data_IF_287930455447
#
_entry.id   IF_287930455447
#
_cell.length_a   1.000
_cell.length_b   1.000
_cell.length_c   1.000
_cell.angle_alpha   90.00
_cell.angle_beta   90.00
_cell.angle_gamma   90.00
#
_symmetry.space_group_name_H-M   'P 1'
#
loop_
_entity.id
_entity.type
_entity.pdbx_description
1 polymer ?
#
# COMPACT_ATOMS: atom_id res chain seq x y z
N UNK A 1 19.88 12.44 7.83
CA UNK A 1 20.92 12.94 8.91
C UNK A 1 20.78 12.84 10.02
N UNK A 2 21.16 11.88 10.60
CA UNK A 2 21.23 11.59 12.10
C UNK A 2 21.82 12.50 13.15
N UNK A 3 21.06 13.51 14.05
CA UNK A 3 21.53 14.29 14.88
C UNK A 3 22.09 13.73 15.82
N UNK A 4 23.22 13.69 16.53
CA UNK A 4 23.93 13.13 17.28
C UNK A 4 23.78 13.65 18.72
N UNK A 5 22.69 14.65 18.96
CA UNK A 5 22.24 15.46 20.31
C UNK A 5 21.49 14.57 20.14
N UNK A 6 20.44 13.49 20.08
CA UNK A 6 19.40 12.90 19.83
C UNK A 6 19.30 11.24 20.45
N UNK A 7 19.81 10.95 21.88
CA UNK A 7 20.07 9.34 22.08
C UNK A 7 18.32 8.90 21.97
N UNK A 8 18.27 8.21 20.41
CA UNK A 8 16.83 7.29 20.26
C UNK A 8 16.71 6.38 21.21
N UNK A 9 17.60 6.08 22.72
CA UNK A 9 17.56 5.32 23.29
C UNK A 9 16.23 4.86 24.11
N UNK A 10 14.91 5.20 24.23
CA UNK A 10 13.58 4.54 24.67
C UNK A 10 13.55 3.89 23.61
N UNK A 11 13.65 4.35 22.12
CA UNK A 11 13.30 3.35 21.10
C UNK A 11 14.25 2.17 21.00
N UNK A 12 15.36 2.24 21.14
CA UNK A 12 15.80 0.82 21.26
C UNK A 12 15.37 -0.04 22.74
N UNK A 13 14.71 0.37 23.47
CA UNK A 13 14.53 0.10 25.22
C UNK A 13 13.25 -0.40 24.12
N UNK A 14 12.15 -0.01 23.54
CA UNK A 14 11.34 -0.25 22.87
C UNK A 14 11.26 -1.70 22.67
N UNK A 15 12.06 -1.54 21.65
CA UNK A 15 12.20 -2.47 20.77
C UNK A 15 12.98 -3.95 20.87
N UNK A 16 13.90 -3.78 22.17
CA UNK A 16 14.63 -4.78 22.86
C UNK A 16 13.45 -5.35 23.29
N UNK A 17 12.62 -4.42 24.15
CA UNK A 17 11.58 -5.16 24.93
C UNK A 17 10.32 -5.94 24.21
N UNK A 18 10.03 -5.63 22.78
CA UNK A 18 9.18 -6.02 22.16
C UNK A 18 9.81 -7.68 21.53
N UNK A 19 10.93 -7.43 21.38
CA UNK A 19 12.08 -8.60 21.04
C UNK A 19 12.06 -9.68 22.57
N UNK A 20 12.28 -8.68 23.75
CA UNK A 20 12.14 -9.83 24.92
C UNK A 20 10.48 -10.70 25.43
N UNK A 21 9.75 -10.17 25.12
CA UNK A 21 8.54 -10.50 25.03
C UNK A 21 7.54 -11.36 23.72
N UNK A 22 8.96 -11.57 22.83
CA UNK A 22 8.45 -12.80 22.01
C UNK A 22 8.51 -11.69 20.49
N UNK A 23 7.92 -10.68 19.93
CA UNK A 23 7.13 -9.84 18.83
C UNK A 23 7.84 -10.36 17.98
N UNK A 24 9.02 -10.54 17.90
CA UNK A 24 9.60 -10.85 16.45
C UNK A 24 8.85 -12.37 16.05
N UNK A 25 9.07 -13.37 16.78
CA UNK A 25 8.94 -14.28 16.63
C UNK A 25 6.98 -14.45 16.09
N UNK A 26 6.81 -13.42 16.86
CA UNK A 26 4.77 -13.08 16.73
C UNK A 26 4.35 -12.74 15.49
N UNK A 27 5.11 -11.86 15.63
CA UNK A 27 5.15 -11.33 13.68
C UNK A 27 5.62 -11.89 12.55
N UNK A 28 6.90 -12.63 12.53
CA UNK A 28 6.85 -14.28 11.99
C UNK A 28 5.17 -15.03 11.62
N UNK A 29 5.39 -15.56 12.63
CA UNK A 29 4.06 -16.42 12.97
C UNK A 29 3.08 -16.04 12.36
N UNK A 30 2.92 -14.81 12.25
CA UNK A 30 1.49 -14.04 12.21
C UNK A 30 1.79 -14.22 10.39
N UNK A 31 2.62 -13.61 9.67
CA UNK A 31 2.78 -13.76 8.30
C UNK A 31 3.35 -15.37 7.69
N UNK A 32 3.47 -16.22 8.66
CA UNK A 32 3.65 -17.45 8.31
C UNK A 32 2.32 -17.66 7.94
N UNK A 33 1.32 -17.78 9.14
CA UNK A 33 -0.38 -18.47 9.07
C UNK A 33 -0.88 -17.80 8.21
N UNK A 34 -0.64 -17.03 7.46
CA UNK A 34 -1.31 -15.89 6.20
C UNK A 34 -2.76 -15.75 6.30
N UNK A 35 -3.21 -15.89 7.47
CA UNK A 35 -4.77 -15.84 8.18
C UNK A 35 -5.08 -14.13 8.03
N UNK A 36 -6.05 -13.55 7.65
CA UNK A 36 -6.51 -12.35 7.47
C UNK A 36 -5.06 -11.09 7.07
N UNK A 37 -4.49 -11.94 6.48
CA UNK A 37 -3.39 -10.70 5.96
C UNK A 37 -3.60 -9.46 5.34
N UNK A 38 -4.45 -8.43 4.94
CA UNK A 38 -5.01 -7.69 4.33
C UNK A 38 -3.71 -6.77 3.74
N UNK A 39 -3.60 -5.89 2.49
CA UNK A 39 -2.78 -5.23 2.61
C UNK A 39 -2.47 -4.32 3.80
N UNK A 40 -3.44 -3.76 4.23
CA UNK A 40 -3.15 -2.79 5.06
C UNK A 40 -3.10 -3.35 6.61
N UNK A 41 -2.98 -4.09 6.86
CA UNK A 41 -2.51 -5.35 7.80
C UNK A 41 -0.75 -5.12 7.55
N UNK A 42 -0.50 -5.26 6.55
CA UNK A 42 0.85 -5.90 6.10
C UNK A 42 1.50 -4.62 6.42
N UNK A 43 0.66 -3.28 5.67
CA UNK A 43 1.47 -2.15 6.34
C UNK A 43 1.36 -1.58 7.30
N UNK A 44 0.64 -1.95 8.14
CA UNK A 44 0.33 -1.46 9.61
C UNK A 44 1.80 -2.12 10.56
N UNK A 45 2.08 -3.59 10.26
CA UNK A 45 2.98 -4.02 11.07
C UNK A 45 4.23 -3.75 10.27
N UNK A 46 4.81 -3.86 8.82
CA UNK A 46 6.00 -3.58 8.57
C UNK A 46 6.11 -2.00 8.18
N UNK A 47 5.47 -1.44 8.59
CA UNK A 47 6.09 0.48 8.71
C UNK A 47 6.93 0.47 9.72
N UNK A 48 6.51 0.20 11.09
CA UNK A 48 7.42 0.60 12.20
C UNK A 48 8.64 0.14 12.25
N UNK A 49 8.78 -1.54 11.92
CA UNK A 49 10.06 -1.61 11.25
C UNK A 49 11.12 -0.91 10.73
N UNK A 50 10.26 -0.50 9.32
CA UNK A 50 10.62 0.39 8.23
C UNK A 50 11.05 2.00 8.75
N UNK A 51 10.56 2.21 9.73
CA UNK A 51 11.13 3.66 10.28
C UNK A 51 12.39 3.81 11.14
N UNK A 52 12.44 2.50 11.68
CA UNK A 52 13.49 1.90 13.40
C UNK A 52 14.32 1.08 12.33
N UNK A 53 14.69 0.93 11.20
CA UNK A 53 15.67 -0.24 10.51
C UNK A 53 16.78 -0.20 11.02
N UNK A 54 17.24 1.28 10.93
CA UNK A 54 18.76 1.47 11.42
C UNK A 54 19.05 0.70 13.26
N UNK A 55 17.71 0.57 14.17
CA UNK A 55 18.05 0.25 15.29
C UNK A 55 17.98 -1.15 15.54
N UNK A 56 17.90 -1.64 14.55
CA UNK A 56 17.58 -3.51 14.32
C UNK A 56 19.05 -4.15 14.34
N UNK A 57 19.36 -5.51 14.78
CA UNK A 57 20.64 -5.85 14.55
C UNK A 57 20.60 -6.81 13.65
N UNK A 58 21.38 -7.12 12.90
CA UNK A 58 21.53 -8.29 11.31
C UNK A 58 20.81 -9.19 12.23
N UNK A 59 21.38 -9.67 12.77
CA UNK A 59 21.01 -11.24 13.68
C UNK A 59 19.14 -11.39 13.79
N UNK A 60 18.59 -10.15 14.61
CA UNK A 60 17.31 -10.04 14.21
C UNK A 60 16.40 -10.07 12.85
N UNK A 61 17.28 -9.13 11.95
CA UNK A 61 16.65 -9.30 10.44
C UNK A 61 16.43 -10.24 9.70
N UNK A 62 17.64 -11.14 10.23
CA UNK A 62 17.91 -12.41 9.13
C UNK A 62 17.08 -13.22 9.81
N UNK A 63 16.82 -13.45 11.16
CA UNK A 63 16.18 -14.66 11.90
C UNK A 63 14.69 -14.27 11.74
N UNK A 64 14.07 -13.03 12.12
CA UNK A 64 12.36 -12.95 11.76
C UNK A 64 12.27 -12.11 10.70
N UNK A 65 13.06 -10.83 10.51
CA UNK A 65 12.45 -9.95 9.13
C UNK A 65 12.47 -10.35 8.03
N UNK A 66 13.55 -11.38 7.62
CA UNK A 66 14.10 -11.58 6.58
C UNK A 66 12.76 -12.26 5.80
N UNK A 67 12.65 -13.37 6.79
CA UNK A 67 11.52 -14.25 6.16
C UNK A 67 9.99 -13.75 5.88
N UNK A 68 9.71 -12.22 6.64
CA UNK A 68 8.45 -11.79 6.62
C UNK A 68 8.17 -11.19 5.22
N UNK A 69 9.75 -10.08 5.03
CA UNK A 69 9.81 -9.74 3.81
C UNK A 69 9.90 -10.71 2.11
N UNK A 70 10.30 -11.83 2.25
CA UNK A 70 10.07 -13.11 0.90
C UNK A 70 8.85 -13.27 0.62
N UNK A 71 8.22 -13.31 2.02
CA UNK A 71 6.62 -13.11 1.57
C UNK A 71 5.33 -12.38 0.80
N UNK A 72 6.47 -11.15 1.39
CA UNK A 72 5.64 -9.51 0.96
C UNK A 72 5.18 -9.52 -0.61
N UNK A 73 6.10 -10.24 -1.83
CA UNK A 73 5.63 -9.98 -3.07
C UNK A 73 4.36 -10.52 -3.29
N UNK A 74 4.51 -12.42 -2.94
CA UNK A 74 3.34 -13.23 -2.78
C UNK A 74 2.13 -12.26 -1.93
N UNK A 75 1.85 -11.89 -1.31
CA UNK A 75 0.85 -11.06 -0.49
C UNK A 75 0.35 -9.84 -1.54
N UNK A 76 1.37 -9.67 -1.30
CA UNK A 76 1.10 -7.92 -3.07
C UNK A 76 0.42 -8.71 -4.16
N UNK A 77 0.59 -9.72 -4.64
CA UNK A 77 0.35 -9.81 -5.98
C UNK A 77 -1.18 -10.34 -6.21
N UNK A 78 -1.74 -10.89 -4.84
CA UNK A 78 -3.24 -11.65 -4.28
C UNK A 78 -4.53 -10.02 -3.94
N UNK A 79 -3.79 -8.70 -4.34
CA UNK A 79 -4.74 -8.00 -4.12
C UNK A 79 -5.35 -7.57 -5.69
N UNK A 80 -6.63 -7.35 -5.37
CA UNK A 80 -7.54 -7.62 -6.39
C UNK A 80 -7.66 -6.53 -7.19
N UNK A 81 -8.26 -5.90 -8.29
CA UNK A 81 -8.14 -4.41 -9.18
C UNK A 81 -8.73 -3.68 -8.26
N UNK A 82 -10.11 -3.66 -7.68
CA UNK A 82 -11.23 -3.39 -6.63
C UNK A 82 -10.19 -2.46 -5.26
N UNK A 83 -9.49 -3.97 -4.84
CA UNK A 83 -8.77 -3.64 -3.54
C UNK A 83 -8.20 -2.22 -3.70
N UNK A 84 -6.96 -2.61 -5.20
CA UNK A 84 -5.78 -1.53 -5.39
C UNK A 84 -6.94 -0.49 -5.64
N UNK A 85 -7.91 -0.28 -6.38
CA UNK A 85 -8.74 1.33 -6.20
C UNK A 85 -8.94 1.87 -4.82
N UNK A 86 -9.22 1.03 -4.23
CA UNK A 86 -9.87 1.38 -2.92
C UNK A 86 -8.47 2.25 -2.02
N UNK A 87 -7.78 1.53 -1.92
CA UNK A 87 -6.34 2.34 -1.25
C UNK A 87 -6.02 3.27 -2.32
N UNK A 88 -5.88 3.32 -3.45
CA UNK A 88 -6.25 4.38 -4.11
C UNK A 88 -6.51 6.22 -4.41
N UNK A 89 -7.84 5.54 -3.68
CA UNK A 89 -8.60 6.54 -3.47
C UNK A 89 -8.64 7.36 -2.73
N UNK A 90 -7.60 7.23 -1.44
CA UNK A 90 -6.83 8.19 -0.03
C UNK A 90 -5.72 9.14 -0.79
N UNK A 91 -5.89 10.03 -1.39
CA UNK A 91 -4.65 10.71 -1.49
C UNK A 91 -4.03 11.55 -0.26
N UNK A 92 -4.57 11.31 0.56
CA UNK A 92 -3.86 11.95 1.89
C UNK A 92 -2.66 11.05 2.60
N UNK A 93 -3.15 9.58 1.96
CA UNK A 93 -1.93 8.57 2.41
C UNK A 93 -0.96 8.20 1.25
N UNK A 94 -0.01 8.11 1.68
CA UNK A 94 1.18 7.42 0.69
C UNK A 94 0.69 6.26 0.08
N UNK A 95 0.58 6.04 -0.99
CA UNK A 95 0.36 4.52 -1.70
C UNK A 95 0.74 3.66 -0.94
N UNK A 96 -0.05 3.05 -0.28
CA UNK A 96 0.28 1.76 0.59
C UNK A 96 0.91 0.94 -0.16
N UNK A 97 0.62 0.47 -1.11
CA UNK A 97 2.10 -0.47 -1.69
C UNK A 97 3.50 0.04 -1.75
N UNK A 98 3.64 1.49 -2.22
CA UNK A 98 4.96 1.76 -1.89
C UNK A 98 5.57 1.87 -1.01
N UNK A 99 4.24 2.58 0.01
CA UNK A 99 4.97 2.65 1.17
C UNK A 99 5.64 0.84 2.20
N UNK A 100 4.75 0.05 1.48
CA UNK A 100 4.83 -1.13 2.38
C UNK A 100 6.50 -2.05 1.69
N UNK A 101 6.52 -1.90 0.19
CA UNK A 101 7.83 -2.02 -0.58
C UNK A 101 9.03 -1.04 0.06
N UNK A 102 8.94 0.28 0.48
CA UNK A 102 9.81 1.14 0.97
C UNK A 102 10.42 0.49 2.09
N UNK A 103 9.49 0.13 3.10
CA UNK A 103 9.59 -0.46 4.11
C UNK A 103 10.39 -1.78 4.11
N UNK A 104 10.06 -2.59 3.53
CA UNK A 104 11.10 -3.93 3.41
C UNK A 104 12.40 -3.55 2.56
N UNK A 105 12.53 -2.67 1.35
CA UNK A 105 13.82 -2.38 1.05
C UNK A 105 14.91 -1.99 2.20
N UNK A 106 14.06 -1.14 3.02
CA UNK A 106 15.13 -0.31 4.39
C UNK A 106 15.60 -1.58 5.22
N UNK A 107 14.52 -2.47 5.30
CA UNK A 107 14.72 -3.66 5.96
C UNK A 107 15.81 -4.38 5.77
N UNK A 108 15.29 -5.18 3.98
CA UNK A 108 16.81 -5.78 3.66
C UNK A 108 17.75 -5.09 3.72
N UNK A 109 17.90 -4.08 2.87
CA UNK A 109 19.36 -3.13 3.02
C UNK A 109 20.32 -3.35 4.31
N UNK A 110 19.69 -3.65 5.26
CA UNK A 110 20.46 -3.69 6.58
C UNK A 110 21.37 -5.30 6.49
N UNK A 111 21.18 -5.82 5.57
CA UNK A 111 22.14 -7.37 5.92
C UNK A 111 22.15 -7.90 4.20
N UNK A 112 23.48 -8.19 4.10
CA UNK A 112 24.40 -8.70 2.87
C UNK A 112 23.30 -9.46 1.98
N UNK A 113 23.67 -9.44 0.86
CA UNK A 113 23.16 -10.87 -0.29
C UNK A 113 21.66 -10.46 -0.15
N UNK A 114 20.99 -9.44 -0.17
CA UNK A 114 20.06 -8.89 -0.52
C UNK A 114 18.51 -7.77 -1.93
N UNK A 115 20.40 -8.45 -2.95
CA UNK A 115 20.22 -7.47 -4.23
C UNK A 115 19.30 -8.10 -5.04
N UNK A 116 18.61 -9.84 -5.28
CA UNK A 116 17.60 -10.20 -6.02
C UNK A 116 16.18 -9.88 -4.91
N UNK A 117 16.68 -10.24 -3.82
CA UNK A 117 14.96 -8.96 -2.63
C UNK A 117 14.81 -8.05 -3.16
N UNK A 118 15.54 -7.39 -3.28
CA UNK A 118 15.23 -5.66 -3.29
C UNK A 118 15.13 -5.41 -5.16
N UNK A 119 15.74 -6.15 -5.94
CA UNK A 119 15.21 -5.90 -7.05
C UNK A 119 13.90 -6.56 -7.61
N UNK A 120 13.41 -7.59 -6.57
CA UNK A 120 11.86 -8.18 -7.08
C UNK A 120 10.82 -7.43 -6.16
N UNK A 121 11.32 -6.82 -5.37
CA UNK A 121 10.23 -5.60 -4.63
C UNK A 121 10.36 -4.40 -5.91
N UNK A 122 10.93 -4.16 -6.11
CA UNK A 122 11.28 -2.72 -7.01
C UNK A 122 10.89 -3.29 -8.10
N UNK A 123 10.83 -4.22 -8.60
CA UNK A 123 10.03 -4.63 -9.85
C UNK A 123 8.55 -5.26 -9.97
N UNK A 124 8.42 -5.19 -8.46
CA UNK A 124 6.66 -5.63 -7.95
C UNK A 124 6.17 -4.31 -7.64
N UNK A 125 6.95 -2.95 -7.26
CA UNK A 125 6.20 -2.15 -7.62
C UNK A 125 5.97 -1.26 -8.68
N UNK A 126 6.95 -1.28 -9.71
CA UNK A 126 6.74 -1.06 -11.23
C UNK A 126 5.09 -1.99 -11.65
N UNK A 127 5.03 -3.03 -11.44
CA UNK A 127 3.76 -3.82 -11.73
C UNK A 127 2.64 -3.75 -10.95
N UNK A 128 2.56 -2.83 -9.80
CA UNK A 128 1.62 -2.16 -9.51
C UNK A 128 1.17 -1.01 -9.63
N UNK A 129 2.37 -0.03 -10.04
CA UNK A 129 1.93 1.10 -10.78
C UNK A 129 1.12 0.96 -11.76
N UNK A 130 1.42 0.05 -12.94
CA UNK A 130 0.97 -0.36 -14.04
C UNK A 130 0.02 -0.47 -13.86
N UNK A 131 -0.79 -1.72 -12.65
CA UNK A 131 -1.92 -1.77 -12.78
C UNK A 131 -2.79 -0.69 -13.02
N UNK A 132 -2.39 -0.06 -11.60
CA UNK A 132 -3.14 1.33 -10.88
C UNK A 132 -3.19 2.13 -12.21
N UNK A 133 -2.76 2.36 -13.05
CA UNK A 133 -2.62 2.97 -14.16
C UNK A 133 -3.50 2.40 -15.19
N UNK A 134 -3.47 1.30 -15.32
CA UNK A 134 -5.00 0.50 -16.42
C UNK A 134 -6.09 0.86 -15.91
N UNK A 135 -6.28 0.50 -14.38
CA UNK A 135 -7.84 0.85 -13.67
C UNK A 135 -8.02 1.79 -13.88
N UNK A 136 -6.92 2.83 -13.29
CA UNK A 136 -7.90 4.91 -13.04
C UNK A 136 -8.60 4.76 -13.87
N UNK A 137 -8.03 4.24 -15.76
CA UNK A 137 -8.82 4.91 -16.98
C UNK A 137 -10.01 4.42 -17.21
N UNK A 138 -10.30 3.21 -16.40
CA UNK A 138 -11.82 2.59 -16.24
C UNK A 138 -12.89 3.95 -15.64
N UNK A 139 -12.61 4.26 -14.70
CA UNK A 139 -13.79 4.84 -13.87
C UNK A 139 -13.88 6.27 -14.13
N UNK A 140 -12.18 6.63 -15.06
CA UNK A 140 -12.73 8.28 -15.50
C UNK A 140 -13.79 7.97 -16.91
N UNK A 141 -13.74 7.08 -17.85
CA UNK A 141 -14.70 6.87 -18.79
C UNK A 141 -15.94 6.32 -18.45
N UNK A 142 -16.32 5.76 -16.87
CA UNK A 142 -17.10 5.68 -16.21
C UNK A 142 -18.01 6.44 -16.20
N UNK A 143 -17.18 7.44 -15.82
CA UNK A 143 -17.85 8.93 -14.88
C UNK A 143 -18.72 10.02 -15.87
N UNK A 144 -17.45 9.75 -17.19
CA UNK A 144 -17.98 10.68 -18.00
C UNK A 144 -18.88 9.81 -19.16
N UNK A 145 -19.39 8.84 -19.58
CA UNK A 145 -20.53 7.99 -19.72
C UNK A 145 -21.83 8.04 -18.80
N UNK A 146 -21.57 8.24 -17.75
CA UNK A 146 -22.70 8.80 -16.55
C UNK A 146 -23.62 9.98 -16.73
N UNK A 147 -22.25 11.08 -17.19
CA UNK A 147 -22.50 12.01 -17.01
C UNK A 147 -23.39 12.33 -18.63
N UNK A 148 -23.22 11.71 -19.80
CA UNK A 148 -24.07 11.13 -21.08
C UNK A 148 -25.17 11.15 -20.77
N UNK A 149 -25.49 9.82 -20.07
CA UNK A 149 -26.36 9.60 -19.37
C UNK A 149 -27.03 10.43 -18.48
N UNK A 150 -27.01 11.37 -17.71
CA UNK A 150 -27.97 12.73 -17.15
C UNK A 150 -27.93 13.28 -18.03
N UNK A 151 -26.97 13.63 -19.30
CA UNK A 151 -27.55 14.68 -20.42
C UNK A 151 -28.44 14.30 -21.33
N UNK A 152 -28.68 13.28 -21.80
CA UNK A 152 -29.31 12.51 -22.45
C UNK A 152 -30.73 12.73 -21.71
N UNK A 153 -30.47 11.94 -20.85
CA UNK A 153 -32.05 12.28 -19.97
C UNK A 153 -32.96 13.11 -19.61
N UNK A 154 -31.83 14.53 -19.23
CA UNK A 154 -32.64 15.81 -19.02
C UNK A 154 -32.64 16.29 -20.29
N UNK A 155 -32.34 15.83 -21.44
CA UNK A 155 -32.81 16.46 -22.66
C UNK A 155 -34.08 15.83 -23.38
N UNK A 156 -34.02 14.48 -23.10
CA UNK A 156 -35.76 14.01 -23.31
C UNK A 156 -36.65 14.29 -22.78
N UNK A 157 -36.63 15.32 -21.94
CA UNK A 157 -37.89 15.93 -20.94
C UNK A 157 -38.10 17.14 -21.73
N UNK A 158 -37.71 17.24 -22.90
CA UNK A 158 -38.65 18.57 -23.44
C UNK A 158 -39.52 17.79 -24.22
N UNK A 159 -41.07 17.57 -24.30
CA UNK A 159 -41.82 17.52 -25.24
C UNK A 159 -42.42 18.59 -25.88
N UNK A 160 -42.30 18.98 -26.90
CA UNK A 160 -42.66 20.05 -27.68
C UNK A 160 -43.77 20.81 -27.23
N UNK A 161 -43.78 21.85 -26.32
CA UNK A 161 -44.68 22.97 -26.20
C UNK A 161 -44.16 23.63 -27.42
N UNK A 162 -44.79 24.04 -28.36
CA UNK A 162 -44.89 24.69 -29.42
C UNK A 162 -46.11 24.57 -28.90
N UNK A 163 -46.93 25.70 -28.33
CA UNK A 163 -48.08 26.37 -28.14
C UNK A 163 -47.75 27.85 -28.28
N UNK A 164 -47.69 28.45 -29.80
CA UNK A 164 -48.49 29.15 -30.45
C UNK A 164 -49.02 30.10 -29.91
N UNK A 165 -47.67 31.16 -29.88
CA UNK A 165 -48.77 33.10 -29.56
C UNK A 165 -49.30 32.87 -31.17
N UNK A 166 -50.45 33.10 -30.94
CA UNK A 166 -51.13 34.11 -32.16
C UNK A 166 -52.93 34.52 -31.41
N UNK A 167 -52.68 35.74 -31.22
CA UNK A 167 -54.35 36.65 -31.07
C UNK A 167 -55.05 36.43 -30.78
N UNK A 168 -55.76 37.34 -29.68
CA UNK A 168 -56.53 38.43 -29.91
C UNK A 168 -56.40 39.31 -28.26
#
# INVERSE_FOLDING_TARGET
STDPRNPRGWLVDLINRFGELGGFQHLLDRFQTGKNLSVSVVFALLRPFGLCYEFLTPHTINKYILPVLEMVPGILDKLTDDELKREAKNEQKSDIVSAIIKSAKNLASRVPNQEELIRTLEGFRLTMILRQLQISSFNGKMNALNEINKVISSVTYYPNRHHGMEEE
#
